data_IF_471769540874
#
_entry.id   IF_471769540874
#
_cell.length_a   1.000
_cell.length_b   1.000
_cell.length_c   1.000
_cell.angle_alpha   90.00
_cell.angle_beta   90.00
_cell.angle_gamma   90.00
#
_symmetry.space_group_name_H-M   'P 1'
#
loop_
_entity.id
_entity.type
_entity.pdbx_description
1 polymer ?
#
# COMPACT_ATOMS: atom_id res chain seq x y z
N UNK A 1 -15.23 9.77 -0.70
CA UNK A 1 -15.22 9.88 0.42
C UNK A 1 -13.40 8.83 0.82
N UNK A 2 -13.68 7.53 0.87
CA UNK A 2 -12.18 6.55 0.60
C UNK A 2 -11.16 7.06 0.31
N UNK A 3 -11.56 7.26 -1.48
CA UNK A 3 -10.33 7.17 -2.68
C UNK A 3 -9.83 8.63 -2.56
N UNK A 4 -10.78 10.07 -1.76
CA UNK A 4 -10.10 11.49 -1.51
C UNK A 4 -9.39 11.08 -0.08
N UNK A 5 -9.25 10.14 0.42
CA UNK A 5 -8.74 10.58 1.70
C UNK A 5 -7.18 9.60 1.63
N UNK A 6 -7.62 8.32 0.53
CA UNK A 6 -6.49 8.02 0.47
C UNK A 6 -5.53 8.07 -1.17
N UNK A 7 -6.21 8.78 -1.46
CA UNK A 7 -5.22 10.26 -2.98
C UNK A 7 -4.64 10.98 -1.75
N UNK A 8 -5.12 11.67 -1.07
CA UNK A 8 -4.92 12.68 0.12
C UNK A 8 -3.29 11.87 0.72
N UNK A 9 -3.68 10.98 1.34
CA UNK A 9 -2.80 10.17 1.92
C UNK A 9 -1.13 10.31 1.02
N UNK A 10 -1.41 9.61 0.22
CA UNK A 10 -0.88 9.06 -1.06
C UNK A 10 -0.06 10.38 -1.31
N UNK A 11 -0.54 11.40 -1.72
CA UNK A 11 0.49 12.75 -1.66
C UNK A 11 1.41 13.07 -0.60
N UNK A 12 0.74 12.81 0.59
CA UNK A 12 1.30 13.28 2.14
C UNK A 12 3.02 12.15 2.00
N UNK A 13 2.79 11.10 1.49
CA UNK A 13 4.07 10.20 1.62
C UNK A 13 4.69 10.02 0.30
N UNK A 14 4.48 10.96 -0.36
CA UNK A 14 5.52 11.49 -1.31
C UNK A 14 4.80 11.13 -2.53
N UNK A 15 3.76 10.49 -2.70
CA UNK A 15 3.09 10.06 -4.08
C UNK A 15 2.99 11.01 -5.07
N UNK A 16 3.35 10.82 -6.38
CA UNK A 16 3.35 11.66 -7.26
C UNK A 16 1.82 11.07 -8.51
N UNK A 17 1.60 12.33 -8.99
CA UNK A 17 0.20 12.12 -9.84
C UNK A 17 -0.10 11.07 -10.79
N UNK A 18 1.30 10.36 -11.42
CA UNK A 18 1.66 9.67 -12.52
C UNK A 18 1.18 8.52 -11.70
N UNK A 19 0.87 7.22 -12.77
CA UNK A 19 0.12 6.19 -12.10
C UNK A 19 2.08 5.25 -12.05
N UNK A 20 1.86 4.24 -10.94
CA UNK A 20 3.44 3.53 -10.80
C UNK A 20 3.66 2.71 -11.62
N UNK A 21 4.93 2.63 -11.87
CA UNK A 21 5.29 1.43 -12.86
C UNK A 21 5.17 -0.04 -12.09
N UNK A 22 4.99 -0.85 -12.70
CA UNK A 22 4.86 -2.14 -12.63
C UNK A 22 6.30 -2.87 -11.70
N UNK A 23 7.22 -2.53 -12.21
CA UNK A 23 8.17 -2.40 -11.32
C UNK A 23 8.92 -1.83 -10.00
N UNK A 24 7.99 -0.21 -10.27
CA UNK A 24 8.02 0.16 -8.51
C UNK A 24 7.32 -0.44 -7.60
N UNK A 25 6.23 -1.19 -7.83
CA UNK A 25 4.86 -1.75 -7.14
C UNK A 25 5.40 -3.35 -6.47
N UNK A 26 6.47 -3.91 -7.66
CA UNK A 26 6.88 -5.17 -7.40
C UNK A 26 8.15 -5.09 -6.43
N UNK A 27 9.02 -3.83 -6.32
CA UNK A 27 10.02 -3.51 -5.95
C UNK A 27 9.20 -2.92 -4.33
N UNK A 28 8.39 -2.55 -4.25
CA UNK A 28 7.84 -1.84 -2.98
C UNK A 28 7.08 -3.13 -1.96
N UNK A 29 6.53 -4.04 -3.25
CA UNK A 29 5.70 -5.12 -2.43
C UNK A 29 7.22 -6.18 -2.25
N UNK A 30 8.15 -6.28 -2.62
CA UNK A 30 9.65 -7.00 -2.56
C UNK A 30 9.94 -6.25 -1.05
N UNK A 31 10.04 -4.87 -0.80
CA UNK A 31 10.50 -4.60 0.52
C UNK A 31 9.56 -4.59 1.54
N UNK A 32 8.15 -4.32 1.36
CA UNK A 32 7.01 -4.67 2.53
C UNK A 32 7.07 -6.01 2.97
N UNK A 33 7.71 -7.04 1.89
CA UNK A 33 7.56 -9.02 2.82
C UNK A 33 8.82 -8.37 3.57
N UNK A 34 9.62 -7.67 3.59
CA UNK A 34 10.63 -8.05 4.72
C UNK A 34 9.88 -7.32 6.60
N UNK A 35 8.58 -7.11 6.42
CA UNK A 35 7.95 -6.57 7.78
C UNK A 35 6.85 -7.81 8.09
N UNK A 36 6.82 -8.02 9.24
CA UNK A 36 5.85 -8.81 9.84
C UNK A 36 4.88 -9.18 9.42
N UNK A 37 4.46 -7.93 9.39
CA UNK A 37 2.84 -7.14 9.75
C UNK A 37 2.65 -6.90 8.61
N UNK A 38 3.27 -7.57 7.26
CA UNK A 38 3.16 -7.05 5.55
C UNK A 38 3.41 -8.73 5.62
N UNK A 39 4.20 -9.38 5.92
CA UNK A 39 3.71 -10.88 5.88
C UNK A 39 2.78 -11.53 5.83
N UNK A 40 2.15 -11.43 7.35
CA UNK A 40 1.02 -12.23 7.34
C UNK A 40 0.02 -11.77 6.64
N UNK A 41 -0.26 -10.03 6.35
CA UNK A 41 -1.15 -9.82 5.38
C UNK A 41 -1.17 -10.15 4.26
N UNK A 42 -0.17 -10.50 3.95
CA UNK A 42 0.20 -10.72 2.33
C UNK A 42 -0.05 -11.99 1.94
N UNK A 43 0.38 -13.10 3.40
CA UNK A 43 -0.25 -14.77 2.97
C UNK A 43 -1.87 -15.02 3.00
N UNK A 44 -2.30 -13.73 3.99
CA UNK A 44 -3.75 -14.50 3.86
C UNK A 44 -4.60 -13.80 2.89
N UNK A 45 -3.97 -12.61 1.76
CA UNK A 45 -4.29 -11.92 1.10
C UNK A 45 -3.73 -11.50 -0.49
N UNK A 46 -2.96 -12.78 -0.63
CA UNK A 46 -2.26 -12.68 -1.84
C UNK A 46 -2.57 -12.45 -3.13
N UNK A 47 -3.62 -12.99 -3.37
CA UNK A 47 -4.05 -12.25 -5.15
C UNK A 47 -4.75 -11.10 -5.21
N UNK A 48 -5.14 -10.14 -4.07
CA UNK A 48 -5.21 -9.24 -4.00
C UNK A 48 -4.17 -7.92 -4.05
N UNK A 49 -3.11 -8.66 -3.59
CA UNK A 49 -1.56 -7.84 -3.63
C UNK A 49 -1.05 -8.13 -5.06
N UNK A 50 -1.52 -9.03 -5.89
CA UNK A 50 -1.15 -9.54 -7.23
C UNK A 50 -1.72 -9.02 -8.22
N UNK A 51 -3.43 -9.06 -8.60
CA UNK A 51 -4.07 -9.08 -9.27
C UNK A 51 -4.69 -7.14 -8.81
N UNK A 52 -5.13 -6.96 -7.68
CA UNK A 52 -5.96 -5.85 -7.39
C UNK A 52 -5.61 -4.74 -8.28
N UNK A 53 -5.97 -3.81 -8.66
CA UNK A 53 -5.61 -3.03 -9.70
C UNK A 53 -5.52 -1.39 -8.26
N UNK A 54 -6.38 -1.49 -7.72
CA UNK A 54 -6.53 -0.44 -6.57
C UNK A 54 -5.00 -1.17 -5.61
N UNK A 55 -5.56 -1.79 -4.59
CA UNK A 55 -4.07 -2.35 -3.79
C UNK A 55 -2.48 -2.10 -4.55
N UNK A 56 -2.61 -2.78 -5.54
CA UNK A 56 -1.26 -2.39 -6.32
C UNK A 56 -0.81 -1.08 -6.50
N UNK A 57 -2.06 -0.04 -7.00
CA UNK A 57 -2.01 1.44 -6.98
C UNK A 57 -1.57 1.55 -6.05
N UNK A 58 -1.76 1.77 -4.78
CA UNK A 58 -1.72 2.01 -3.32
C UNK A 58 -0.63 2.07 -3.27
N UNK A 59 -0.10 0.89 -3.00
CA UNK A 59 1.30 0.54 -2.53
C UNK A 59 2.62 0.82 -3.82
N UNK A 60 2.31 1.22 -5.18
CA UNK A 60 3.54 1.91 -6.25
C UNK A 60 3.08 3.27 -5.74
N UNK A 61 2.35 3.50 -5.51
CA UNK A 61 2.17 5.26 -5.83
C UNK A 61 2.70 5.83 -5.00
N UNK A 62 3.04 5.24 -3.40
CA UNK A 62 3.51 6.03 -2.21
C UNK A 62 5.29 5.45 -2.23
N UNK A 63 5.54 6.88 -1.58
CA UNK A 63 6.99 6.51 -1.17
C UNK A 63 7.46 5.86 0.15
N UNK A 64 7.78 4.76 -0.46
CA UNK A 64 7.91 3.42 1.04
C UNK A 64 9.01 3.42 1.66
N UNK A 65 9.95 4.01 1.44
CA UNK A 65 11.34 4.30 2.42
C UNK A 65 10.35 5.57 3.48
N UNK A 66 9.68 6.59 2.64
CA UNK A 66 9.08 7.19 3.90
C UNK A 66 8.37 6.95 4.46
N UNK A 67 7.27 6.10 4.43
CA UNK A 67 6.04 5.95 5.19
C UNK A 67 6.43 4.89 6.30
N UNK A 68 7.66 3.88 5.75
CA UNK A 68 8.35 2.82 6.94
C UNK A 68 9.49 3.61 7.57
N UNK A 69 9.97 5.03 7.52
CA UNK A 69 10.75 5.58 8.61
C UNK A 69 9.94 6.32 9.87
N UNK A 70 8.85 6.42 9.95
CA UNK A 70 7.74 7.34 10.58
C UNK A 70 6.59 5.88 11.06
N UNK A 71 6.54 5.82 12.77
CA UNK A 71 5.46 4.73 12.97
C UNK A 71 4.58 5.17 12.64
N UNK A 72 4.69 6.53 12.57
CA UNK A 72 2.83 6.94 12.59
C UNK A 72 2.55 6.26 11.27
N UNK A 73 3.02 7.23 10.30
CA UNK A 73 2.90 6.94 8.71
C UNK A 73 2.34 5.47 8.52
N UNK A 74 3.92 4.69 8.70
CA UNK A 74 3.59 2.77 8.86
C UNK A 74 2.10 2.78 9.72
N UNK A 75 1.86 2.98 10.85
CA UNK A 75 0.41 2.36 11.23
C UNK A 75 -0.26 2.91 10.54
N UNK A 76 -1.12 4.42 9.99
CA UNK A 76 -1.42 4.61 8.69
C UNK A 76 -1.57 3.68 7.89
N UNK A 77 -0.67 3.60 7.35
CA UNK A 77 -0.76 3.07 5.81
C UNK A 77 -0.85 1.23 6.19
N UNK A 78 -0.62 0.73 7.23
CA UNK A 78 -1.40 -0.45 7.52
C UNK A 78 -2.56 -0.57 7.50
N UNK A 79 -3.33 0.41 8.19
CA UNK A 79 -4.60 0.91 8.09
C UNK A 79 -5.58 0.53 7.13
N UNK A 80 -4.90 2.01 6.33
CA UNK A 80 -5.43 1.93 4.76
C UNK A 80 -5.51 0.41 4.13
N UNK A 81 -4.07 -0.25 3.69
CA UNK A 81 -4.58 -1.71 3.37
C UNK A 81 -5.56 -2.50 3.80
N UNK A 82 -5.45 -2.74 5.15
CA UNK A 82 -6.31 -3.53 5.70
C UNK A 82 -7.65 -3.04 5.41
N UNK A 83 -8.50 -1.73 5.73
CA UNK A 83 -9.39 -1.37 4.98
C UNK A 83 -9.86 -1.31 3.54
N UNK A 84 -8.67 -1.45 2.60
CA UNK A 84 -8.85 -1.53 1.19
C UNK A 84 -9.32 -3.24 1.60
N UNK A 85 -8.04 -4.06 1.64
CA UNK A 85 -8.90 -5.26 1.85
C UNK A 85 -9.93 -5.87 2.22
N UNK A 86 -10.44 -5.32 3.44
CA UNK A 86 -11.45 -5.69 4.04
C UNK A 86 -12.89 -5.63 3.00
N UNK A 87 -12.72 -4.04 2.45
CA UNK A 87 -13.69 -3.90 1.38
C UNK A 87 -13.89 -4.69 -0.09
N UNK A 88 -12.64 -5.41 -0.17
CA UNK A 88 -12.56 -6.38 -1.81
C UNK A 88 -13.29 -7.70 -1.16
N UNK A 89 -13.31 -8.09 0.54
CA UNK A 89 -13.75 -9.33 0.67
C UNK A 89 -15.41 -9.34 0.41
N UNK A 90 -16.15 -8.08 0.96
CA UNK A 90 -17.44 -7.84 0.62
C UNK A 90 -17.83 -7.69 -0.55
#
# INVERSE_FOLDING_TARGET
>A
MLSEIVQTLITLWGGKDTYPTEEKINRNIKQLRDEEWFQKLFSQHKDLFLENKEIRYVIGAVNLDKVLRSEKDKRKFQEVLSTLINKKQK
#
